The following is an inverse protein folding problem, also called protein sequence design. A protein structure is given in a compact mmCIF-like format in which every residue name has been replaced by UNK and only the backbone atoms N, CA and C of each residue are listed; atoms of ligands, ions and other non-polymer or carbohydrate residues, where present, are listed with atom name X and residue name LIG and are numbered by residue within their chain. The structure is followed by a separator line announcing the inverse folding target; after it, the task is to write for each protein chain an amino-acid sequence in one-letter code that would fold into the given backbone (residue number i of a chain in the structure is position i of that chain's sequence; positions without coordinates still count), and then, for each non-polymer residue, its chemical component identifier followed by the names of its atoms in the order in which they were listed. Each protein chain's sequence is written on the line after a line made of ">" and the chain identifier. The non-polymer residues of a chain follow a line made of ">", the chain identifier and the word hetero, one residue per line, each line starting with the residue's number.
data_IF_515697549840
#
_entry.id   IF_515697549840
#
_cell.length_a   1.000
_cell.length_b   1.000
_cell.length_c   1.000
_cell.angle_alpha   90.00
_cell.angle_beta   90.00
_cell.angle_gamma   90.00
#
_symmetry.space_group_name_H-M   'P 1'
#
loop_
_entity.id
_entity.type
_entity.pdbx_description
1 polymer ?
#
# COMPACT_ATOMS: atom_id res chain seq x y z
N UNK A 1 -21.09 9.22 -20.97
CA UNK A 1 -19.66 8.45 -21.36
C UNK A 1 -18.46 9.45 -19.88
N UNK A 2 -18.21 8.83 -18.91
CA UNK A 2 -17.59 9.03 -18.10
C UNK A 2 -15.96 8.30 -18.03
N UNK A 3 -15.01 9.49 -18.74
CA UNK A 3 -13.82 9.14 -18.87
C UNK A 3 -12.96 8.08 -17.63
N UNK A 4 -12.96 6.85 -17.69
CA UNK A 4 -11.99 6.32 -17.03
C UNK A 4 -11.22 6.63 -16.68
N UNK A 5 -10.47 7.24 -15.49
CA UNK A 5 -9.58 7.35 -14.83
C UNK A 5 -8.47 6.37 -15.32
N UNK A 6 -7.64 6.00 -16.21
CA UNK A 6 -6.48 5.53 -16.09
C UNK A 6 -5.32 5.22 -15.12
N UNK A 7 -6.04 5.23 -14.13
CA UNK A 7 -5.08 4.87 -12.60
C UNK A 7 -3.76 4.56 -12.93
N UNK A 8 -2.76 5.09 -12.24
CA UNK A 8 -0.94 4.76 -11.72
C UNK A 8 -0.94 3.11 -11.30
N UNK A 9 -2.55 2.97 -10.42
CA UNK A 9 -2.15 1.54 -10.43
C UNK A 9 -3.39 0.72 -10.96
N UNK A 10 -3.43 -0.61 -11.11
CA UNK A 10 -4.43 -0.87 -11.62
C UNK A 10 -6.13 -1.06 -10.99
N UNK A 11 -6.95 -1.30 -11.51
CA UNK A 11 -9.01 -1.41 -11.31
C UNK A 11 -8.54 -2.23 -10.13
N UNK A 12 -9.41 -2.11 -9.14
CA UNK A 12 -9.72 -3.00 -7.82
C UNK A 12 -10.26 -4.11 -8.55
N UNK A 13 -10.01 -5.11 -7.75
CA UNK A 13 -11.14 -6.24 -8.37
C UNK A 13 -12.49 -6.43 -7.59
N UNK A 14 -12.85 -6.69 -8.54
CA UNK A 14 -14.75 -6.62 -8.53
C UNK A 14 -14.97 -7.07 -6.86
N UNK A 15 -14.37 -7.84 -5.69
CA UNK A 15 -14.64 -8.20 -4.77
C UNK A 15 -13.81 -7.06 -3.20
N UNK A 16 -13.21 -6.08 -4.12
CA UNK A 16 -12.26 -5.25 -2.94
C UNK A 16 -13.17 -4.16 -3.14
N UNK A 17 -13.88 -3.84 -3.78
CA UNK A 17 -14.64 -2.42 -3.18
C UNK A 17 -15.46 -2.31 -2.32
N UNK A 18 -16.17 -3.35 -1.72
CA UNK A 18 -17.17 -3.49 -0.84
C UNK A 18 -15.99 -3.69 0.73
N UNK A 19 -14.60 -4.22 0.33
CA UNK A 19 -13.65 -4.56 1.63
C UNK A 19 -13.15 -3.09 1.66
N UNK A 20 -12.48 -2.22 0.53
CA UNK A 20 -12.27 -0.39 0.98
C UNK A 20 -13.74 0.08 1.80
N UNK A 21 -14.86 -0.14 1.25
CA UNK A 21 -15.56 0.88 2.17
C UNK A 21 -15.74 0.17 3.57
N UNK A 22 -16.02 -1.35 3.63
CA UNK A 22 -15.34 -1.56 5.12
C UNK A 22 -13.77 -0.71 5.76
N UNK A 23 -12.90 -0.81 4.55
CA UNK A 23 -11.71 0.18 5.86
C UNK A 23 -11.80 1.86 5.80
N UNK A 24 -12.80 2.42 5.03
CA UNK A 24 -13.09 3.45 5.52
C UNK A 24 -14.04 3.32 6.60
N UNK A 25 -15.13 2.77 6.76
CA UNK A 25 -15.68 2.29 8.38
C UNK A 25 -14.94 2.27 8.96
N UNK A 26 -13.77 1.21 8.95
CA UNK A 26 -12.78 1.57 10.36
C UNK A 26 -11.93 2.58 10.41
N UNK A 27 -11.81 3.00 9.58
CA UNK A 27 -10.82 4.47 9.62
C UNK A 27 -11.82 5.14 10.38
N UNK A 28 -13.10 5.54 10.14
CA UNK A 28 -13.94 6.62 10.88
C UNK A 28 -14.09 6.09 12.15
N UNK A 29 -14.03 4.82 12.66
CA UNK A 29 -14.02 3.80 13.86
C UNK A 29 -13.08 3.86 14.73
N UNK A 30 -11.98 4.98 14.51
CA UNK A 30 -10.42 4.60 15.05
C UNK A 30 -9.93 3.21 14.63
N UNK A 31 -9.96 2.82 13.92
CA UNK A 31 -9.06 1.16 13.50
C UNK A 31 -8.53 1.50 12.34
N UNK A 32 -7.18 1.64 12.56
CA UNK A 32 -5.81 1.89 11.67
C UNK A 32 -6.55 0.54 10.64
N UNK A 33 -5.92 0.16 9.36
CA UNK A 33 -6.18 -0.92 8.68
C UNK A 33 -5.06 -0.59 7.58
N UNK A 34 -3.56 -0.99 7.74
CA UNK A 34 -3.01 -0.86 6.55
C UNK A 34 -3.14 -1.14 5.35
N UNK A 35 -2.46 -0.62 4.29
CA UNK A 35 -2.61 -0.38 2.78
C UNK A 35 -1.76 -1.95 2.97
N UNK A 36 -2.56 -2.77 2.02
CA UNK A 36 -1.92 -3.99 1.02
C UNK A 36 -2.07 -4.33 -0.39
N UNK A 37 -2.95 -3.23 -1.18
CA UNK A 37 -3.04 -3.71 -2.57
C UNK A 37 -2.62 -2.11 -3.47
N UNK A 38 -2.65 -2.67 -4.09
CA UNK A 38 -2.01 -1.39 -5.10
C UNK A 38 -3.04 -0.22 -5.73
N UNK A 39 -4.72 -0.58 -6.10
CA UNK A 39 -5.46 -0.07 -6.43
C UNK A 39 -6.07 0.85 -5.28
N UNK A 40 -5.49 0.64 -3.43
CA UNK A 40 -6.16 1.57 -2.74
C UNK A 40 -4.92 2.84 -2.15
N UNK A 41 -3.68 2.32 -3.46
CA UNK A 41 -2.42 3.28 -3.32
C UNK A 41 -3.27 4.41 -4.30
N UNK A 42 -4.02 4.55 -5.17
CA UNK A 42 -4.72 5.55 -5.86
C UNK A 42 -5.68 6.20 -5.08
N UNK A 43 -6.26 5.89 -4.52
CA UNK A 43 -6.81 6.73 -3.29
C UNK A 43 -6.47 7.53 -2.10
N UNK A 44 -4.95 7.25 -2.45
CA UNK A 44 -4.55 8.30 -1.37
C UNK A 44 -4.45 9.84 -1.42
N UNK A 45 -3.89 10.82 -0.74
CA UNK A 45 -3.68 11.68 -1.34
C UNK A 45 -1.87 11.83 -1.01
N UNK A 46 -1.23 12.14 -1.75
CA UNK A 46 0.36 12.11 -2.00
C UNK A 46 0.72 13.13 -1.48
N UNK A 47 0.28 14.31 -1.01
CA UNK A 47 0.80 15.18 -0.39
C UNK A 47 0.31 14.78 0.99
N UNK A 48 -0.77 14.36 1.61
CA UNK A 48 -0.61 13.56 2.87
C UNK A 48 0.14 12.90 3.24
N UNK A 49 0.69 11.64 2.64
CA UNK A 49 0.94 10.80 2.78
C UNK A 49 3.19 11.54 3.14
N UNK A 50 3.06 12.29 1.82
CA UNK A 50 4.60 12.61 1.96
C UNK A 50 4.73 13.37 3.08
N UNK A 51 3.32 14.40 4.14
CA UNK A 51 3.56 14.93 4.90
C UNK A 51 3.62 14.10 6.63
N UNK A 52 2.92 12.77 6.05
CA UNK A 52 3.15 11.91 7.28
C UNK A 52 4.74 11.32 7.37
N UNK A 53 5.05 10.95 6.41
CA UNK A 53 6.32 10.50 5.94
C UNK A 53 7.28 11.62 6.73
N UNK A 54 7.27 12.47 6.22
CA UNK A 54 8.38 13.85 6.82
C UNK A 54 8.00 14.01 8.45
N UNK A 55 7.35 14.16 8.49
CA UNK A 55 6.83 14.01 10.27
C UNK A 55 7.37 12.88 11.13
N UNK A 56 7.05 11.58 10.63
CA UNK A 56 8.07 10.38 11.20
C UNK A 56 9.40 10.50 11.21
N UNK A 57 10.27 11.20 9.96
CA UNK A 57 11.66 11.30 9.55
C UNK A 57 11.75 13.04 10.42
N UNK A 58 11.47 14.22 10.94
CA UNK A 58 11.49 14.65 11.65
C UNK A 58 11.58 14.54 13.02
N UNK A 59 10.66 13.31 13.85
CA UNK A 59 10.70 13.01 15.08
C UNK A 59 10.22 11.83 14.94
N UNK A 60 11.59 10.66 14.78
CA UNK A 60 10.97 9.24 14.59
C UNK A 60 10.95 8.53 15.86
N UNK A 61 11.12 9.40 17.10
CA UNK A 61 10.61 8.75 18.81
C UNK A 61 9.34 9.32 18.78
N UNK A 62 8.78 10.02 18.07
CA UNK A 62 7.33 10.59 18.05
C UNK A 62 6.00 8.93 18.27
N UNK A 63 5.05 9.90 18.86
CA UNK A 63 4.00 8.57 18.93
C UNK A 63 3.63 8.52 17.45
N UNK A 64 2.63 7.31 17.56
CA UNK A 64 2.12 6.86 15.99
C UNK A 64 1.03 8.21 15.95
N UNK A 65 0.45 8.87 14.99
CA UNK A 65 -0.27 9.30 14.52
C UNK A 65 -1.74 9.24 15.12
N UNK A 66 -2.41 9.76 15.77
CA UNK A 66 -3.99 9.24 16.05
C UNK A 66 -4.76 9.49 15.12
N UNK A 67 -6.12 9.03 14.92
CA UNK A 67 -7.29 9.11 13.61
C UNK A 67 -7.89 10.52 13.69
N UNK A 68 -7.29 11.32 14.38
CA UNK A 68 -7.20 12.94 14.01
C UNK A 68 -7.11 13.24 12.63
N UNK A 69 -4.86 12.38 12.40
CA UNK A 69 -5.28 12.28 10.92
C UNK A 69 -6.11 11.68 10.06
N UNK A 70 -5.75 12.31 8.42
CA UNK A 70 -5.97 11.08 7.45
C UNK A 70 -5.10 9.64 7.08
N UNK A 71 -5.70 8.58 6.41
CA UNK A 71 -5.29 7.78 6.14
C UNK A 71 -4.35 7.63 5.26
N UNK A 72 -4.21 8.79 4.48
CA UNK A 72 -3.36 8.88 3.72
C UNK A 72 -1.95 9.49 4.73
N UNK A 73 -1.74 10.10 5.52
CA UNK A 73 -0.86 10.73 6.49
C UNK A 73 -0.40 9.12 7.16
N UNK A 74 -1.58 8.81 8.03
CA UNK A 74 -0.96 7.80 8.49
C UNK A 74 -0.19 6.78 7.64
N UNK A 75 -0.83 6.34 6.50
CA UNK A 75 0.25 5.33 5.79
C UNK A 75 1.63 6.00 5.36
N UNK A 76 1.84 7.38 4.95
CA UNK A 76 3.37 7.97 4.83
C UNK A 76 4.00 7.99 6.07
N UNK A 77 3.41 8.20 7.41
CA UNK A 77 3.83 7.89 8.64
C UNK A 77 4.71 6.60 8.59
N UNK A 78 3.63 5.77 8.37
CA UNK A 78 4.13 4.02 8.66
C UNK A 78 5.37 3.75 8.02
N UNK A 79 5.08 3.68 6.43
CA UNK A 79 6.12 3.36 5.68
C UNK A 79 7.45 3.74 5.90
N UNK A 80 7.36 5.58 6.45
CA UNK A 80 9.13 5.74 7.01
C UNK A 80 9.36 5.29 7.97
N UNK A 81 8.42 4.65 9.17
CA UNK A 81 8.84 4.24 9.99
C UNK A 81 9.41 2.79 9.70
N UNK A 82 8.76 2.20 8.98
CA UNK A 82 8.92 0.61 8.43
C UNK A 82 10.51 0.49 7.42
N UNK A 83 10.70 1.84 7.00
CA UNK A 83 11.69 1.46 6.24
C UNK A 83 12.85 2.17 6.76
N UNK A 84 12.99 2.74 8.22
CA UNK A 84 13.83 3.05 9.11
C UNK A 84 14.57 2.02 9.38
N UNK A 85 13.97 1.24 10.75
CA UNK A 85 14.11 0.20 11.23
C UNK A 85 13.68 -1.11 10.86
N UNK A 86 14.09 -2.10 9.52
CA UNK A 86 13.06 -3.23 9.10
C UNK A 86 13.58 -4.33 9.88
N UNK A 87 14.54 -4.20 10.88
CA UNK A 87 14.69 -5.06 11.99
C UNK A 87 14.66 -5.03 13.07
N UNK A 88 14.16 -3.72 13.18
CA UNK A 88 13.70 -3.39 15.31
C UNK A 88 12.71 -4.32 15.41
N UNK A 89 12.14 -3.96 16.77
CA UNK A 89 11.24 -4.92 17.62
C UNK A 89 9.97 -4.74 17.11
N UNK A 90 9.81 -3.52 16.38
CA UNK A 90 8.18 -3.18 15.52
C UNK A 90 8.52 -3.35 13.96
N UNK A 91 9.88 -4.17 13.36
CA UNK A 91 10.21 -4.42 11.92
C UNK A 91 9.25 -4.67 11.04
N UNK A 92 9.41 -4.64 10.12
CA UNK A 92 8.41 -4.50 8.87
C UNK A 92 7.40 -6.15 9.07
N UNK A 93 6.01 -5.41 8.99
CA UNK A 93 5.28 -6.23 9.15
C UNK A 93 4.78 -6.96 7.75
N UNK A 94 3.49 -7.93 8.06
CA UNK A 94 3.31 -8.81 6.82
C UNK A 94 2.27 -8.07 5.67
N UNK A 95 2.24 -7.17 6.12
CA UNK A 95 0.88 -5.62 5.47
C UNK A 95 2.07 -4.81 4.61
N UNK A 96 3.19 -4.62 5.01
CA UNK A 96 4.41 -4.03 4.36
C UNK A 96 4.79 -4.53 3.47
N UNK A 97 5.04 -5.79 4.09
CA UNK A 97 5.69 -7.08 2.85
C UNK A 97 4.86 -7.04 1.63
N UNK A 98 3.82 -7.23 2.22
CA UNK A 98 3.07 -7.52 1.05
C UNK A 98 2.67 -6.48 0.02
N UNK A 99 2.49 -5.14 0.23
CA UNK A 99 2.72 -4.01 -0.51
C UNK A 99 3.73 -3.87 -1.06
N UNK A 100 4.71 -4.03 -0.61
CA UNK A 100 6.16 -3.60 -1.13
C UNK A 100 6.52 -4.72 -2.33
N UNK A 101 6.14 -6.07 -1.79
CA UNK A 101 6.35 -7.18 -2.80
C UNK A 101 4.95 -6.65 -4.43
N UNK A 102 4.05 -6.44 -4.29
CA UNK A 102 3.00 -6.24 -5.11
C UNK A 102 3.36 -4.96 -5.71
N UNK A 103 3.77 -3.82 -5.23
CA UNK A 103 4.75 -2.48 -5.62
C UNK A 103 5.74 -2.96 -6.68
N UNK A 104 7.00 -3.64 -6.08
CA UNK A 104 8.11 -4.49 -6.55
C UNK A 104 7.66 -4.93 -8.34
N UNK A 105 6.61 -5.73 -8.11
CA UNK A 105 6.09 -6.63 -9.19
C UNK A 105 5.80 -5.55 -10.22
N UNK A 106 4.58 -4.52 -10.01
CA UNK A 106 4.01 -3.98 -10.72
C UNK A 106 4.75 -3.14 -10.90
N UNK A 107 6.21 -2.58 -10.60
CA UNK A 107 6.94 -1.57 -12.05
C UNK A 107 7.73 -2.41 -12.47
N UNK A 108 8.05 -3.62 -12.22
CA UNK A 108 8.80 -4.31 -13.16
C UNK A 108 7.98 -5.42 -14.08
N UNK A 109 6.82 -5.15 -14.36
CA UNK A 109 6.16 -6.26 -15.25
C UNK A 109 6.25 -5.37 -16.30
N UNK A 110 6.49 -4.42 -16.43
CA UNK A 110 6.26 -3.63 -17.42
C UNK A 110 7.61 -3.05 -18.35
N UNK A 111 8.68 -3.56 -17.24
CA UNK A 111 9.92 -3.65 -18.16
C UNK A 111 10.01 -4.76 -18.60
N UNK A 112 10.70 -4.58 -20.05
CA UNK A 112 10.83 -5.95 -20.72
C UNK A 112 12.19 -6.45 -20.28
N UNK A 113 13.33 -6.38 -19.81
CA UNK A 113 14.32 -6.60 -19.19
C UNK A 113 14.39 -6.87 -17.86
N UNK A 114 13.39 -7.12 -17.06
CA UNK A 114 13.03 -7.13 -15.70
C UNK A 114 13.59 -8.54 -15.05
N UNK A 115 13.46 -9.01 -13.88
CA UNK A 115 13.72 -10.46 -13.57
C UNK A 115 12.27 -10.50 -13.63
N UNK A 116 11.11 -10.04 -13.21
CA UNK A 116 9.94 -10.17 -13.45
C UNK A 116 9.10 -10.73 -14.96
N UNK A 117 9.87 -10.42 -15.83
CA UNK A 117 9.96 -10.98 -17.30
C UNK A 117 10.96 -11.84 -17.48
N UNK A 118 11.63 -12.16 -17.17
CA UNK A 118 12.25 -12.82 -17.50
C UNK A 118 12.39 -13.93 -16.66
N UNK A 119 11.51 -14.30 -15.72
CA UNK A 119 10.98 -15.26 -14.85
C UNK A 119 9.54 -15.20 -14.17
N UNK A 120 8.68 -15.16 -14.95
CA UNK A 120 7.19 -15.56 -14.89
C UNK A 120 6.37 -15.96 -13.78
N UNK A 121 7.33 -17.45 -14.27
CA UNK A 121 6.49 -18.40 -13.38
C UNK A 121 6.69 -18.23 -11.80
N UNK A 122 7.94 -17.32 -11.48
CA UNK A 122 7.95 -17.13 -10.28
C UNK A 122 6.71 -15.97 -8.81
N UNK A 123 6.26 -15.20 -10.01
CA UNK A 123 5.45 -14.41 -9.74
C UNK A 123 3.90 -14.52 -10.12
N UNK A 124 3.59 -15.94 -10.62
CA UNK A 124 2.35 -16.49 -10.83
C UNK A 124 1.68 -16.47 -9.81
N UNK A 125 1.86 -16.63 -8.64
CA UNK A 125 1.27 -16.39 -7.37
C UNK A 125 0.55 -14.67 -7.54
N UNK A 126 1.55 -14.17 -7.61
CA UNK A 126 1.60 -12.64 -7.16
C UNK A 126 -0.03 -12.13 -7.87
N UNK A 127 0.53 -12.62 -9.60
CA UNK A 127 -0.82 -12.54 -10.03
C UNK A 127 -2.17 -12.65 -10.04
N UNK A 128 -2.26 -13.94 -10.25
CA UNK A 128 -3.46 -14.56 -9.07
C UNK A 128 -3.69 -13.72 -8.31
N UNK A 129 -2.71 -13.56 -6.96
CA UNK A 129 -3.64 -13.43 -5.84
C UNK A 129 -3.86 -11.53 -5.98
N UNK A 130 -3.16 -10.88 -7.18
CA UNK A 130 -3.80 -9.77 -7.66
C UNK A 130 -5.17 -9.73 -8.20
N UNK A 131 -5.33 -10.87 -9.34
CA UNK A 131 -6.60 -11.05 -9.88
C UNK A 131 -7.45 -10.93 -8.93
N UNK A 132 -7.32 -12.26 -7.87
CA UNK A 132 -8.39 -12.76 -6.87
C UNK A 132 -8.47 -11.71 -5.77
N UNK A 133 -7.64 -10.75 -5.72
CA UNK A 133 -7.40 -9.79 -4.65
C UNK A 133 -7.40 -10.94 -3.51
N UNK A 134 -6.67 -11.95 -3.12
CA UNK A 134 -6.11 -12.55 -2.19
C UNK A 134 -4.82 -12.14 -1.71
N UNK A 135 -4.48 -12.87 -0.76
CA UNK A 135 -3.32 -12.11 0.22
C UNK A 135 -2.14 -12.83 -0.92
N UNK A 136 -0.66 -12.19 -0.63
CA UNK A 136 0.13 -13.02 -1.36
C UNK A 136 0.76 -13.64 -0.73
#
# INVERSE_FOLDING_TARGET
>A
MTTQHEGRYPAPPENYLPALEGVDNLWRRGVKVPVTMLCDLDRLDPDEAIAGGRDFLNDPNGLEPGTNRSRSYWHGWRVARMNRDPDGPDGIDIAHRELTRRIYWWLNRSYSDSRVAREPHRYADLERAYRNGEAV
#
